data_IF_524509579612
#
_entry.id   IF_524509579612
#
_cell.length_a   1.000
_cell.length_b   1.000
_cell.length_c   1.000
_cell.angle_alpha   90.00
_cell.angle_beta   90.00
_cell.angle_gamma   90.00
#
_symmetry.space_group_name_H-M   'P 1'
#
loop_
_entity.id
_entity.type
_entity.pdbx_description
1 polymer ?
#
# COMPACT_ATOMS: atom_id res chain seq x y z
N UNK A 1 2.25 9.32 18.17
CA UNK A 1 2.60 8.46 18.31
C UNK A 1 4.43 8.63 18.76
N UNK A 2 4.91 7.67 19.55
CA UNK A 2 6.58 7.53 19.70
C UNK A 2 7.20 7.88 18.33
N UNK A 3 8.16 8.87 17.94
CA UNK A 3 8.95 9.07 17.23
C UNK A 3 9.52 8.13 15.77
N UNK A 4 9.73 6.51 16.61
CA UNK A 4 9.72 5.50 16.03
C UNK A 4 8.87 5.00 15.71
N UNK A 5 7.47 4.96 15.91
CA UNK A 5 6.48 4.61 15.01
C UNK A 5 6.29 5.47 14.01
N UNK A 6 5.97 6.82 14.10
CA UNK A 6 6.11 7.91 13.48
C UNK A 6 7.06 7.20 12.19
N UNK A 7 8.22 7.12 11.99
CA UNK A 7 8.75 6.78 11.01
C UNK A 7 8.76 5.54 10.58
N UNK A 8 8.36 4.83 10.95
CA UNK A 8 7.75 3.11 10.85
C UNK A 8 6.55 3.61 9.93
N UNK A 9 5.59 4.12 10.20
CA UNK A 9 4.02 4.36 9.48
C UNK A 9 4.33 5.08 7.90
N UNK A 10 5.81 6.23 8.00
CA UNK A 10 5.81 7.00 7.01
C UNK A 10 6.36 6.14 5.88
N UNK A 11 7.39 5.48 6.27
CA UNK A 11 8.31 4.49 5.49
C UNK A 11 7.01 3.37 4.98
N UNK A 12 6.21 3.06 5.51
CA UNK A 12 5.17 1.94 5.02
C UNK A 12 4.04 2.18 4.03
N UNK A 13 3.63 3.74 4.55
CA UNK A 13 2.79 4.48 3.89
C UNK A 13 3.16 4.85 2.29
N UNK A 14 4.52 5.42 2.23
CA UNK A 14 5.17 5.62 0.94
C UNK A 14 5.49 4.29 0.33
N UNK A 15 5.52 3.11 0.43
CA UNK A 15 5.78 1.99 -0.05
C UNK A 15 4.26 1.46 -0.53
N UNK A 16 3.20 1.76 0.00
CA UNK A 16 1.66 1.34 -0.75
C UNK A 16 1.74 2.68 -1.21
N UNK A 17 1.89 3.77 -1.12
CA UNK A 17 1.47 4.65 -2.55
C UNK A 17 2.58 4.58 -3.39
N UNK A 18 3.76 4.08 -3.41
CA UNK A 18 4.52 3.67 -4.56
C UNK A 18 4.21 2.28 -5.42
N UNK A 19 3.55 1.09 -4.40
CA UNK A 19 3.19 -0.01 -4.64
C UNK A 19 1.97 0.08 -5.52
N UNK A 20 0.95 1.00 -5.42
CA UNK A 20 0.11 1.23 -5.78
C UNK A 20 0.06 2.34 -7.50
N UNK A 21 0.75 3.55 -7.09
CA UNK A 21 1.12 4.45 -7.96
C UNK A 21 2.35 4.41 -9.39
N UNK A 22 3.50 3.31 -8.85
CA UNK A 22 4.49 3.48 -8.97
C UNK A 22 4.95 4.73 -8.94
N UNK A 23 4.56 6.08 -8.08
CA UNK A 23 5.06 7.04 -7.74
C UNK A 23 4.66 7.71 -6.67
N UNK A 24 5.76 8.24 -5.67
CA UNK A 24 5.65 9.09 -4.50
C UNK A 24 5.16 10.33 -4.64
N UNK A 25 5.06 10.94 -5.73
CA UNK A 25 4.77 11.90 -6.10
C UNK A 25 3.45 13.13 -5.61
N UNK A 26 3.53 14.24 -5.26
CA UNK A 26 2.49 14.84 -4.36
C UNK A 26 2.22 14.47 -2.91
N UNK A 27 3.07 12.69 -2.24
CA UNK A 27 2.29 12.58 -0.95
C UNK A 27 3.35 13.40 0.17
N UNK A 28 4.11 14.36 -0.03
CA UNK A 28 5.03 14.81 0.91
C UNK A 28 4.10 16.71 0.64
N UNK A 29 3.47 16.63 0.10
CA UNK A 29 3.01 17.94 -0.17
C UNK A 29 1.74 18.22 1.01
N UNK A 30 0.91 16.74 1.38
CA UNK A 30 0.19 16.94 2.79
C UNK A 30 1.38 17.65 3.86
N UNK A 31 2.29 16.88 4.19
CA UNK A 31 2.87 17.00 5.00
C UNK A 31 3.56 18.45 4.86
N UNK A 32 3.88 19.23 3.73
CA UNK A 32 4.35 20.59 4.22
C UNK A 32 3.40 21.54 4.18
N UNK A 33 2.03 21.44 3.30
CA UNK A 33 0.93 22.59 3.32
C UNK A 33 0.02 22.34 4.40
N UNK A 34 -0.39 21.03 4.84
CA UNK A 34 -1.33 20.69 6.02
C UNK A 34 -0.66 20.66 7.15
N UNK A 35 0.26 19.84 7.41
CA UNK A 35 0.78 19.79 8.85
C UNK A 35 1.50 20.72 9.62
N UNK A 36 1.97 22.12 8.28
CA UNK A 36 2.33 23.29 8.67
C UNK A 36 1.89 24.33 9.09
N UNK A 37 0.42 24.83 8.35
CA UNK A 37 -0.25 25.50 8.40
C UNK A 37 -1.03 25.93 9.40
N UNK A 38 -1.81 27.35 9.92
CA UNK A 38 -2.92 27.47 10.92
C UNK A 38 -4.14 27.45 9.64
N UNK A 39 -5.58 27.39 10.41
CA UNK A 39 -6.57 27.19 9.31
C UNK A 39 -6.97 26.21 8.61
N UNK A 40 -6.34 24.71 9.44
CA UNK A 40 -6.77 23.35 9.18
C UNK A 40 -8.38 23.06 9.27
N UNK A 41 -8.88 21.88 8.65
CA UNK A 41 -10.24 21.54 9.05
C UNK A 41 -9.83 21.20 10.44
N UNK A 42 -11.18 20.69 11.42
CA UNK A 42 -10.79 20.11 12.67
C UNK A 42 -10.02 18.83 12.65
N UNK A 43 -10.45 17.96 11.53
CA UNK A 43 -10.11 16.52 11.14
C UNK A 43 -8.20 16.82 11.18
N UNK A 44 -7.73 17.75 10.26
CA UNK A 44 -6.71 17.78 10.05
C UNK A 44 -6.19 18.08 11.13
N UNK A 45 -6.20 19.21 12.17
CA UNK A 45 -5.58 19.53 13.36
C UNK A 45 -5.70 18.49 14.48
N UNK A 46 -6.69 17.88 14.24
CA UNK A 46 -6.80 16.54 15.28
C UNK A 46 -5.74 15.08 14.94
N UNK A 47 -5.41 14.87 13.53
CA UNK A 47 -4.93 14.15 13.25
C UNK A 47 -2.99 14.81 13.42
N UNK A 48 -2.92 16.17 13.54
CA UNK A 48 -1.48 16.99 13.50
C UNK A 48 -1.41 17.22 15.11
N UNK A 49 -2.21 16.76 16.03
CA UNK A 49 -2.36 16.87 17.27
C UNK A 49 -1.95 15.63 17.97
N UNK A 50 -1.90 14.29 17.48
CA UNK A 50 -1.72 13.40 17.66
C UNK A 50 -0.35 12.31 16.82
N UNK A 51 0.26 13.22 15.35
CA UNK A 51 0.73 12.96 14.39
C UNK A 51 1.80 14.00 14.46
N UNK A 52 2.27 14.60 15.04
CA UNK A 52 3.03 16.08 14.19
C UNK A 52 3.92 16.16 13.70
N UNK A 53 3.39 16.73 12.15
CA UNK A 53 4.45 17.01 10.99
C UNK A 53 5.30 17.56 11.63
N UNK A 54 6.65 17.19 11.40
CA UNK A 54 8.15 18.10 11.60
C UNK A 54 8.85 18.33 10.77
N UNK A 55 9.85 19.44 10.32
CA UNK A 55 10.50 19.44 9.20
C UNK A 55 11.30 18.33 9.15
N UNK A 56 12.28 17.71 9.98
CA UNK A 56 13.03 16.66 10.56
C UNK A 56 12.15 15.12 9.53
N UNK A 57 10.74 14.87 10.12
CA UNK A 57 10.16 13.74 9.35
C UNK A 57 10.39 14.41 8.07
N UNK A 58 9.64 14.89 7.23
CA UNK A 58 9.67 15.11 5.70
C UNK A 58 10.85 15.07 5.20
N UNK A 59 12.31 15.82 5.88
CA UNK A 59 13.87 15.37 5.53
C UNK A 59 13.55 13.77 5.49
N UNK A 60 13.44 13.33 6.62
CA UNK A 60 13.79 11.75 7.01
C UNK A 60 12.75 10.89 5.67
N UNK A 61 11.44 11.20 5.48
CA UNK A 61 11.18 10.65 4.51
C UNK A 61 11.64 11.10 2.93
N UNK A 62 11.91 12.26 2.56
CA UNK A 62 12.83 12.70 1.25
C UNK A 62 14.19 11.71 1.30
N UNK A 63 14.71 11.70 2.54
CA UNK A 63 16.60 10.70 2.29
C UNK A 63 15.85 9.38 2.05
N UNK A 64 14.82 8.86 2.80
CA UNK A 64 14.21 7.67 2.52
C UNK A 64 13.72 7.38 0.89
N UNK A 65 12.68 8.10 0.19
CA UNK A 65 12.33 7.89 -1.31
C UNK A 65 13.50 7.80 -1.88
N UNK A 66 14.46 9.15 -1.80
CA UNK A 66 15.56 8.90 -2.96
C UNK A 66 16.37 7.49 -2.75
N UNK A 67 16.66 7.34 -1.02
CA UNK A 67 17.70 5.93 -1.12
C UNK A 67 16.53 4.60 -1.85
N UNK A 68 15.74 4.72 -2.21
CA UNK A 68 14.68 4.07 -2.78
C UNK A 68 14.74 4.51 -4.18
N UNK A 69 14.78 5.09 -4.94
CA UNK A 69 14.62 5.35 -6.03
C UNK A 69 13.56 5.50 -6.54
N UNK A 70 12.70 6.36 -5.84
CA UNK A 70 11.04 6.26 -6.08
C UNK A 70 11.24 7.79 -6.87
N UNK A 71 10.56 7.93 -8.14
CA UNK A 71 9.98 9.55 -8.63
C UNK A 71 9.40 10.16 -7.84
N UNK A 72 9.41 11.62 -7.17
CA UNK A 72 9.06 12.33 -6.47
C UNK A 72 8.53 13.50 -7.48
N UNK A 73 8.10 13.05 -8.84
CA UNK A 73 7.65 13.80 -9.67
C UNK A 73 7.07 13.31 -10.71
N UNK A 74 5.83 13.84 -11.82
CA UNK A 74 5.33 12.94 -12.61
C UNK A 74 3.45 12.99 -12.30
N UNK A 75 3.28 12.33 -13.19
CA UNK A 75 1.86 12.31 -13.51
C UNK A 75 1.39 11.30 -12.05
N UNK A 76 0.40 11.54 -11.49
CA UNK A 76 -0.22 10.59 -10.84
C UNK A 76 -1.45 9.60 -11.82
N UNK A 77 -0.92 8.26 -11.64
CA UNK A 77 -1.13 7.51 -12.03
C UNK A 77 -2.48 6.63 -11.95
N UNK A 78 -3.37 6.38 -12.33
CA UNK A 78 -4.58 5.31 -11.85
C UNK A 78 -3.90 4.16 -10.85
N UNK A 79 -4.63 3.29 -10.00
CA UNK A 79 -4.29 2.80 -9.12
C UNK A 79 -3.68 1.05 -9.99
N UNK A 80 -2.74 0.67 -9.97
CA UNK A 80 -2.15 -0.59 -10.75
C UNK A 80 -3.06 -1.10 -9.66
N UNK A 81 -4.51 -1.14 -10.92
CA UNK A 81 -5.23 -3.08 -10.62
C UNK A 81 -4.19 -4.23 -10.74
N UNK A 82 -3.50 -4.86 -9.33
CA UNK A 82 -3.46 -6.14 -9.30
C UNK A 82 -4.47 -7.25 -9.77
N UNK A 83 -4.90 -7.58 -11.22
CA UNK A 83 -5.72 -8.63 -11.57
C UNK A 83 -4.86 -9.76 -10.83
N UNK A 84 -5.17 -9.92 -9.80
CA UNK A 84 -5.14 -11.36 -8.93
C UNK A 84 -5.45 -12.56 -9.86
N UNK A 85 -4.52 -12.73 -10.57
CA UNK A 85 -4.61 -14.38 -10.56
C UNK A 85 -5.12 -14.85 -9.76
N UNK A 86 -6.06 -15.57 -9.91
CA UNK A 86 -6.85 -16.75 -8.85
C UNK A 86 -6.08 -18.29 -10.21
N UNK A 87 -5.19 -18.57 -9.63
CA UNK A 87 -4.72 -19.37 -10.34
C UNK A 87 -6.02 -20.51 -10.10
N UNK A 88 -6.60 -20.86 -10.36
CA UNK A 88 -7.50 -22.03 -10.22
C UNK A 88 -6.89 -23.36 -10.63
N UNK A 89 -5.98 -23.90 -9.68
CA UNK A 89 -5.87 -24.76 -9.62
C UNK A 89 -7.03 -25.82 -8.93
N UNK A 90 -7.81 -26.07 -9.31
CA UNK A 90 -8.93 -26.84 -9.39
C UNK A 90 -8.00 -28.36 -9.97
N UNK A 91 -7.65 -28.95 -8.72
CA UNK A 91 -7.32 -29.62 -9.08
C UNK A 91 -8.11 -30.84 -9.20
N UNK A 92 -8.48 -31.57 -10.49
CA UNK A 92 -9.32 -32.24 -10.65
C UNK A 92 -8.90 -33.82 -10.37
N UNK A 93 -10.38 -34.10 -9.41
CA UNK A 93 -10.32 -35.40 -8.75
C UNK A 93 -10.42 -36.40 -9.99
N UNK A 94 -9.23 -36.93 -10.21
CA UNK A 94 -9.74 -38.23 -10.90
C UNK A 94 -10.20 -39.39 -10.60
N UNK A 95 -11.45 -39.02 -10.99
CA UNK A 95 -12.45 -40.51 -10.59
C UNK A 95 -12.21 -41.32 -12.21
N UNK A 96 -11.21 -42.57 -11.94
CA UNK A 96 -11.59 -43.26 -12.48
C UNK A 96 -10.63 -44.41 -12.32
N UNK A 97 -11.38 -45.53 -11.51
CA UNK A 97 -10.47 -46.63 -10.99
C UNK A 97 -11.52 -48.04 -10.73
N UNK A 98 -11.60 -48.48 -12.68
CA UNK A 98 -11.19 -49.53 -12.64
C UNK A 98 -12.70 -50.62 -12.59
N UNK A 99 -13.36 -51.07 -13.80
CA UNK A 99 -13.86 -52.41 -14.04
C UNK A 99 -13.13 -53.51 -13.39
N UNK A 100 -14.50 -54.11 -12.74
CA UNK A 100 -14.29 -55.66 -13.19
C UNK A 100 -15.29 -56.19 -12.11
N UNK A 101 -16.70 -56.48 -12.75
CA UNK A 101 -17.21 -57.48 -12.09
C UNK A 101 -18.77 -57.64 -12.14
N UNK A 102 -19.42 -58.64 -13.31
CA UNK A 102 -20.82 -59.00 -13.38
C UNK A 102 -21.47 -58.88 -12.40
N UNK A 103 -23.08 -58.95 -11.64
CA UNK A 103 -24.01 -59.74 -12.30
C UNK A 103 -25.23 -58.77 -12.17
N UNK A 104 -26.60 -59.96 -13.17
CA UNK A 104 -27.72 -59.19 -13.40
C UNK A 104 -28.15 -59.67 -12.19
N UNK A 105 -29.60 -58.59 -12.01
CA UNK A 105 -31.25 -58.93 -11.76
C UNK A 105 -31.65 -60.30 -10.93
N UNK A 106 -32.01 -60.00 -9.80
CA UNK A 106 -33.60 -59.44 -9.58
C UNK A 106 -33.66 -58.80 -8.18
#
# INVERSE_FOLDING_TARGET
FNRRQERAADRFGLGLMYEQYATVAGSLDFFERDLGVTGLSETIADFAGTHPGSPTRIKEMLDFVEEQGWPLDGELLPPLFQESAASDDDEGIDAESGLKGRERVR
#
